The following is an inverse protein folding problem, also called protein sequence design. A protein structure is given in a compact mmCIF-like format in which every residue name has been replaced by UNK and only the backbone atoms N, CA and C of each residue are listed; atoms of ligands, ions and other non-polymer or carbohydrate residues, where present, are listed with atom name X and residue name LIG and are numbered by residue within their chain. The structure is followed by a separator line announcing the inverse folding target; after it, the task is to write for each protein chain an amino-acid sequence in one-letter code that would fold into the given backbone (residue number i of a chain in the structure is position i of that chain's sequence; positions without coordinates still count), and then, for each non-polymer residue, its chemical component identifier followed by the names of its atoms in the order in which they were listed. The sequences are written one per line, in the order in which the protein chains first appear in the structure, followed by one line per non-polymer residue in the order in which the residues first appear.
data_IF_801702608598
#
_entry.id   IF_801702608598
#
_cell.length_a   1.000
_cell.length_b   1.000
_cell.length_c   1.000
_cell.angle_alpha   90.00
_cell.angle_beta   90.00
_cell.angle_gamma   90.00
#
_symmetry.space_group_name_H-M   'P 1'
#
loop_
_entity.id
_entity.type
_entity.pdbx_description
1 polymer ?
#
# COMPACT_ATOMS: atom_id res chain seq x y z
N UNK A 1 -36.40 -13.11 -16.01
CA UNK A 1 -35.56 -13.38 -17.17
C UNK A 1 -33.67 -13.08 -16.61
N UNK A 2 -33.22 -13.85 -15.74
CA UNK A 2 -32.12 -13.83 -15.16
C UNK A 2 -31.02 -13.62 -16.22
N UNK A 3 -30.04 -12.11 -15.29
CA UNK A 3 -28.82 -12.03 -16.24
C UNK A 3 -27.54 -12.35 -15.12
N UNK A 4 -26.87 -13.57 -14.91
CA UNK A 4 -26.58 -13.64 -14.33
C UNK A 4 -24.64 -13.10 -14.66
N UNK A 5 -24.03 -12.36 -14.20
CA UNK A 5 -22.47 -12.26 -14.52
C UNK A 5 -22.07 -13.85 -14.61
N UNK A 6 -21.15 -14.30 -15.50
CA UNK A 6 -20.44 -15.27 -15.47
C UNK A 6 -19.14 -15.38 -14.91
N UNK A 7 -18.38 -14.58 -15.12
CA UNK A 7 -16.99 -14.69 -14.97
C UNK A 7 -16.33 -13.80 -13.98
N UNK A 8 -15.97 -15.38 -13.17
CA UNK A 8 -15.64 -15.26 -12.26
C UNK A 8 -16.18 -14.45 -10.27
N UNK A 9 -16.62 -14.96 -10.18
CA UNK A 9 -16.94 -14.61 -8.49
C UNK A 9 -16.00 -14.36 -7.93
N UNK A 10 -15.00 -13.17 -7.45
CA UNK A 10 -14.31 -12.83 -6.89
C UNK A 10 -13.99 -13.21 -5.34
N UNK A 11 -13.16 -14.11 -5.10
CA UNK A 11 -13.43 -15.25 -3.81
C UNK A 11 -13.08 -13.86 -3.32
N UNK A 12 -13.92 -13.51 -2.07
CA UNK A 12 -14.30 -13.01 -1.08
C UNK A 12 -12.67 -13.39 -0.61
N UNK A 13 -11.76 -12.62 0.15
CA UNK A 13 -10.54 -13.12 0.70
C UNK A 13 -11.15 -13.75 1.74
N UNK A 14 -9.99 -14.45 1.77
CA UNK A 14 -10.07 -15.60 3.49
C UNK A 14 -9.84 -14.81 4.85
N UNK A 15 -8.71 -13.88 4.56
CA UNK A 15 -8.37 -13.08 5.18
C UNK A 15 -7.67 -11.82 4.62
N UNK A 16 -8.01 -10.71 6.49
CA UNK A 16 -7.64 -9.56 5.93
C UNK A 16 -7.28 -8.72 7.17
N UNK A 17 -5.81 -7.87 6.76
CA UNK A 17 -5.11 -7.47 7.57
C UNK A 17 -5.41 -5.56 7.65
N UNK A 18 -5.28 -5.28 8.72
CA UNK A 18 -5.14 -3.76 8.92
C UNK A 18 -4.28 -3.33 10.05
N UNK A 19 -3.87 -1.99 9.63
CA UNK A 19 -2.56 -1.85 10.92
C UNK A 19 -2.67 -0.50 10.80
N UNK A 20 -2.17 0.00 12.08
CA UNK A 20 -2.57 1.22 12.20
C UNK A 20 -0.67 1.52 12.74
N UNK A 21 0.10 2.40 12.54
CA UNK A 21 1.77 2.55 12.45
C UNK A 21 1.55 4.34 12.45
N UNK A 22 2.42 4.57 13.77
CA UNK A 22 2.85 5.88 13.88
C UNK A 22 3.72 6.20 12.67
N UNK A 23 3.79 7.73 12.56
CA UNK A 23 4.92 8.02 11.37
C UNK A 23 5.40 8.73 11.72
N UNK A 24 5.49 10.12 12.65
CA UNK A 24 6.12 11.31 12.90
C UNK A 24 6.66 10.69 13.97
N UNK A 25 6.92 9.97 14.98
CA UNK A 25 7.56 9.41 15.85
C UNK A 25 8.96 8.83 15.37
N UNK A 26 10.16 9.13 16.36
CA UNK A 26 11.00 8.37 15.76
C UNK A 26 11.34 6.93 15.72
N UNK A 27 10.35 6.09 16.65
CA UNK A 27 10.19 4.45 16.46
C UNK A 27 9.25 4.15 15.64
N UNK A 28 8.27 4.85 15.28
CA UNK A 28 7.18 4.91 14.23
C UNK A 28 6.41 3.46 14.57
N UNK A 29 6.17 2.88 16.02
CA UNK A 29 5.33 2.04 16.33
C UNK A 29 3.87 1.90 15.90
N UNK A 30 3.87 0.13 15.16
CA UNK A 30 2.74 -0.39 14.97
C UNK A 30 1.71 -0.30 16.60
N UNK A 31 0.75 0.21 16.56
CA UNK A 31 0.10 0.53 17.52
C UNK A 31 -1.51 0.05 17.66
N UNK A 32 -2.10 -0.51 16.49
CA UNK A 32 -3.13 -1.37 16.32
C UNK A 32 -3.36 -2.04 14.84
N UNK A 33 -3.42 -3.59 15.40
CA UNK A 33 -3.81 -3.97 14.22
C UNK A 33 -4.83 -5.17 14.41
N UNK A 34 -5.82 -5.07 12.97
CA UNK A 34 -6.70 -5.89 13.07
C UNK A 34 -6.51 -7.07 11.86
N UNK A 35 -7.29 -8.23 12.41
CA UNK A 35 -7.18 -9.67 11.57
C UNK A 35 -8.38 -10.13 11.66
N UNK A 36 -9.33 -10.13 10.19
CA UNK A 36 -10.23 -10.44 10.01
C UNK A 36 -9.90 -12.33 8.90
N UNK A 37 -10.23 -13.23 9.91
CA UNK A 37 -9.95 -14.67 9.09
C UNK A 37 -11.37 -15.28 9.34
N UNK A 38 -11.30 -15.72 8.12
CA UNK A 38 -12.63 -16.80 7.83
C UNK A 38 -12.21 -18.20 7.79
N UNK A 39 -10.49 -18.49 7.61
CA UNK A 39 -10.39 -19.88 7.61
C UNK A 39 -10.30 -20.02 9.42
N UNK A 40 -10.91 -21.69 9.75
CA UNK A 40 -10.87 -22.48 10.60
C UNK A 40 -10.45 -23.93 10.14
N UNK A 41 -9.11 -24.23 10.60
CA UNK A 41 -8.84 -25.85 10.40
C UNK A 41 -9.77 -26.99 11.20
N UNK A 42 -10.21 -26.83 12.44
CA UNK A 42 -11.12 -27.64 12.90
C UNK A 42 -12.43 -27.70 12.27
N UNK A 43 -12.82 -26.52 11.88
CA UNK A 43 -13.73 -26.56 10.59
C UNK A 43 -13.78 -26.90 9.55
N UNK A 44 -12.74 -26.90 8.72
CA UNK A 44 -12.76 -27.88 7.77
C UNK A 44 -12.41 -28.91 7.78
N UNK A 45 -11.84 -29.24 8.73
CA UNK A 45 -11.66 -31.24 9.48
C UNK A 45 -13.23 -31.60 9.45
N UNK A 46 -13.95 -31.21 10.54
CA UNK A 46 -15.32 -31.52 10.74
C UNK A 46 -15.97 -31.65 9.39
N UNK A 47 -15.80 -30.50 8.42
CA UNK A 47 -16.78 -30.58 7.08
C UNK A 47 -16.41 -31.76 6.19
N UNK A 48 -14.80 -32.19 6.34
CA UNK A 48 -14.16 -33.23 5.37
C UNK A 48 -14.69 -34.53 5.89
N UNK A 49 -15.28 -34.65 7.35
CA UNK A 49 -15.85 -35.58 8.26
C UNK A 49 -17.63 -35.61 7.85
N UNK A 50 -18.12 -34.62 6.60
CA UNK A 50 -19.13 -35.13 6.83
C UNK A 50 -20.23 -34.20 7.72
N UNK A 51 -19.53 -33.67 8.47
CA UNK A 51 -20.26 -32.75 9.68
C UNK A 51 -20.74 -31.28 9.19
N UNK A 52 -22.09 -30.80 9.34
CA UNK A 52 -22.72 -29.18 8.85
C UNK A 52 -22.02 -28.81 9.95
N UNK A 53 -20.62 -28.13 9.65
CA UNK A 53 -20.42 -27.17 10.84
C UNK A 53 -20.11 -25.37 10.08
N UNK A 54 -20.87 -24.53 10.99
CA UNK A 54 -20.72 -23.48 10.24
C UNK A 54 -19.53 -22.53 11.22
N UNK A 55 -18.36 -22.43 10.69
CA UNK A 55 -17.22 -21.29 11.49
C UNK A 55 -18.37 -19.79 11.55
N UNK A 56 -17.72 -18.43 12.34
CA UNK A 56 -17.03 -18.92 13.78
C UNK A 56 -17.58 -20.16 14.95
N UNK A 57 -19.10 -19.83 14.89
CA UNK A 57 -19.97 -20.63 16.50
C UNK A 57 -20.02 -22.18 16.25
N UNK A 58 -19.87 -23.00 15.29
CA UNK A 58 -20.43 -24.16 14.79
C UNK A 58 -19.62 -25.07 15.40
N UNK A 59 -18.62 -24.37 16.45
CA UNK A 59 -17.74 -25.39 17.16
C UNK A 59 -16.98 -25.00 18.26
N UNK A 60 -17.16 -25.59 19.05
CA UNK A 60 -16.77 -24.97 20.79
C UNK A 60 -15.36 -25.16 20.71
N UNK A 61 -14.35 -23.61 21.38
CA UNK A 61 -13.29 -23.99 21.92
C UNK A 61 -12.57 -23.71 21.29
N UNK A 62 -12.00 -24.10 19.64
CA UNK A 62 -11.41 -24.32 18.73
C UNK A 62 -11.76 -23.44 17.43
N UNK A 63 -12.60 -22.75 17.33
CA UNK A 63 -12.34 -22.03 16.13
C UNK A 63 -11.58 -20.66 16.13
N UNK A 64 -10.81 -20.67 14.90
CA UNK A 64 -9.74 -19.65 14.76
C UNK A 64 -10.33 -18.67 13.56
N UNK A 65 -11.55 -19.44 13.09
CA UNK A 65 -11.94 -18.27 12.45
C UNK A 65 -12.60 -16.87 13.09
N UNK A 66 -12.91 -15.90 12.73
CA UNK A 66 -13.37 -14.43 13.50
C UNK A 66 -14.40 -14.03 12.74
N UNK A 67 -13.92 -14.44 11.55
CA UNK A 67 -15.01 -13.79 10.56
C UNK A 67 -16.31 -14.54 9.92
N UNK A 68 -17.45 -14.50 9.88
CA UNK A 68 -18.55 -15.64 9.23
C UNK A 68 -17.86 -15.61 7.29
N UNK A 69 -18.09 -16.69 6.94
CA UNK A 69 -17.64 -17.01 5.40
C UNK A 69 -18.03 -16.16 4.78
N UNK A 70 -19.34 -15.98 4.52
CA UNK A 70 -20.08 -15.08 3.83
C UNK A 70 -20.40 -13.79 4.07
N UNK A 71 -19.58 -13.03 5.36
CA UNK A 71 -19.48 -11.76 5.70
C UNK A 71 -18.27 -10.91 4.80
N UNK A 72 -18.46 -9.80 4.12
CA UNK A 72 -17.41 -9.31 3.18
C UNK A 72 -16.57 -8.78 3.88
N UNK A 73 -15.27 -8.60 3.54
CA UNK A 73 -14.14 -8.15 4.36
C UNK A 73 -14.27 -6.70 3.97
N UNK A 74 -14.45 -5.80 4.99
CA UNK A 74 -14.52 -4.45 4.70
C UNK A 74 -13.66 -3.69 5.40
N UNK A 75 -13.00 -2.68 4.99
CA UNK A 75 -11.94 -1.57 5.24
C UNK A 75 -12.31 -0.44 6.56
N UNK A 76 -13.38 -0.16 6.34
CA UNK A 76 -13.97 0.29 7.51
C UNK A 76 -14.35 -0.13 8.74
N UNK A 77 -14.76 -1.64 8.37
CA UNK A 77 -15.09 -1.90 9.73
C UNK A 77 -13.92 -2.36 10.66
N UNK A 78 -12.80 -2.54 9.63
CA UNK A 78 -11.35 -3.08 10.19
C UNK A 78 -10.99 -1.26 11.12
N UNK A 79 -10.75 -0.24 10.06
CA UNK A 79 -10.89 0.92 10.78
C UNK A 79 -11.81 1.31 12.14
N UNK A 80 -12.78 0.95 12.27
CA UNK A 80 -13.51 1.23 13.39
C UNK A 80 -12.88 0.55 14.18
N UNK A 81 -12.88 -1.31 14.15
CA UNK A 81 -12.15 -1.70 15.34
C UNK A 81 -10.57 -1.20 15.65
N UNK A 82 -9.89 -1.05 15.11
CA UNK A 82 -8.85 0.53 15.05
C UNK A 82 -8.81 1.30 15.72
N UNK A 83 -9.47 2.06 15.80
CA UNK A 83 -10.33 3.17 16.31
C UNK A 83 -10.41 2.83 17.51
N UNK A 84 -11.43 2.26 17.80
CA UNK A 84 -12.09 1.23 19.28
C UNK A 84 -10.12 0.68 19.86
N UNK A 85 -9.54 0.13 19.17
CA UNK A 85 -8.18 -0.26 19.98
C UNK A 85 -7.43 0.93 20.90
N UNK A 86 -7.32 1.55 19.54
CA UNK A 86 -6.53 3.24 20.10
C UNK A 86 -6.85 4.02 21.09
N UNK A 87 -8.57 4.28 21.19
CA UNK A 87 -9.07 4.75 22.42
C UNK A 87 -9.37 4.28 23.05
N UNK A 88 -9.03 2.48 23.81
CA UNK A 88 -8.81 1.77 24.65
C UNK A 88 -7.44 2.45 25.68
N UNK A 89 -6.48 2.76 24.39
CA UNK A 89 -5.43 3.53 25.03
C UNK A 89 -5.15 4.89 25.65
N UNK A 90 -6.61 5.34 25.59
CA UNK A 90 -6.79 6.54 26.08
C UNK A 90 -5.79 8.01 25.06
N UNK A 91 -5.64 7.39 23.56
CA UNK A 91 -5.06 8.11 22.33
C UNK A 91 -6.14 8.56 21.28
N UNK A 92 -6.35 9.83 21.13
CA UNK A 92 -6.91 10.24 20.11
C UNK A 92 -6.41 10.46 18.89
N UNK A 93 -6.98 10.22 17.90
CA UNK A 93 -6.69 10.53 16.27
C UNK A 93 -6.74 11.26 15.85
N UNK A 94 -5.90 12.44 15.63
CA UNK A 94 -6.70 13.65 14.68
C UNK A 94 -6.15 13.62 13.08
N UNK A 95 -5.85 12.53 12.78
CA UNK A 95 -5.24 12.80 11.24
C UNK A 95 -4.49 11.20 11.01
N UNK A 96 -5.29 10.77 9.91
CA UNK A 96 -4.99 9.33 9.16
C UNK A 96 -4.81 9.15 7.97
N UNK A 97 -4.10 8.45 7.78
CA UNK A 97 -3.26 8.57 6.29
C UNK A 97 -3.76 6.63 6.02
N UNK A 98 -4.44 6.78 4.56
CA UNK A 98 -4.71 5.37 4.18
C UNK A 98 -4.86 4.86 2.58
N UNK A 99 -4.04 4.39 2.27
CA UNK A 99 -4.13 3.87 0.79
C UNK A 99 -5.72 3.76 0.21
N UNK A 100 -5.68 4.34 -0.97
CA UNK A 100 -6.97 4.15 -2.02
C UNK A 100 -8.28 5.19 -1.24
N UNK A 101 -9.31 4.64 -1.12
CA UNK A 101 -10.79 4.58 -1.30
C UNK A 101 -10.96 5.86 0.43
N UNK A 102 -10.38 5.51 1.61
CA UNK A 102 -10.51 5.97 2.40
C UNK A 102 -11.25 5.63 3.36
N UNK A 103 -11.74 4.33 3.35
CA UNK A 103 -13.24 4.62 3.82
C UNK A 103 -12.30 3.63 5.43
N UNK A 104 -11.09 3.22 5.63
CA UNK A 104 -10.74 2.93 6.95
C UNK A 104 -10.35 4.17 7.74
N UNK A 105 -10.33 5.21 7.02
CA UNK A 105 -10.39 6.36 8.18
C UNK A 105 -11.73 6.72 8.68
N UNK A 106 -12.76 6.71 7.85
CA UNK A 106 -13.96 6.95 8.10
C UNK A 106 -14.78 5.93 9.15
N UNK A 107 -13.90 4.77 9.39
CA UNK A 107 -14.48 3.61 10.12
C UNK A 107 -13.61 4.51 11.55
N UNK A 108 -12.23 4.62 11.91
CA UNK A 108 -11.78 5.34 12.73
C UNK A 108 -12.26 6.75 13.52
N UNK A 109 -12.97 7.57 12.06
CA UNK A 109 -13.27 8.62 12.62
C UNK A 109 -14.90 8.42 13.61
N UNK A 110 -15.82 7.17 13.23
CA UNK A 110 -16.89 6.83 13.52
C UNK A 110 -16.49 6.23 15.04
N UNK A 111 -15.23 5.44 15.15
CA UNK A 111 -14.94 4.82 16.12
C UNK A 111 -15.18 5.79 17.37
N UNK A 112 -14.14 7.23 17.23
CA UNK A 112 -13.64 8.14 18.30
C UNK A 112 -14.78 8.91 18.59
N UNK A 113 -16.11 9.15 17.36
CA UNK A 113 -17.17 9.92 17.69
C UNK A 113 -17.72 9.44 18.83
N UNK A 114 -18.44 8.32 19.30
CA UNK A 114 -18.90 7.63 20.05
C UNK A 114 -18.76 8.17 21.59
N UNK A 115 -17.60 8.03 21.95
CA UNK A 115 -17.17 8.67 23.33
C UNK A 115 -16.16 10.59 23.16
N UNK A 116 -15.86 10.94 21.99
CA UNK A 116 -16.02 11.94 21.85
C UNK A 116 -16.65 12.55 20.30
N UNK A 117 -17.71 13.04 20.47
CA UNK A 117 -18.65 13.48 19.41
C UNK A 117 -17.80 14.92 19.09
N UNK A 118 -17.38 15.77 19.62
CA UNK A 118 -16.93 17.18 18.59
C UNK A 118 -15.58 16.71 17.82
N UNK A 119 -14.82 15.49 18.25
CA UNK A 119 -13.31 15.23 17.52
C UNK A 119 -13.95 14.83 16.20
N UNK A 120 -12.64 14.91 15.43
CA UNK A 120 -12.83 14.74 14.17
C UNK A 120 -11.56 14.42 13.87
N UNK A 121 -11.29 13.48 12.67
CA UNK A 121 -10.07 12.70 12.27
C UNK A 121 -10.32 12.92 11.14
N UNK A 122 -9.21 13.39 10.55
CA UNK A 122 -8.89 14.07 9.14
C UNK A 122 -8.28 13.16 8.52
N UNK A 123 -8.44 13.14 7.09
CA UNK A 123 -8.03 11.84 6.22
C UNK A 123 -7.09 12.64 5.83
N UNK A 124 -5.56 12.45 5.36
CA UNK A 124 -4.49 12.91 4.74
C UNK A 124 -4.10 11.45 3.52
N UNK A 125 -4.00 12.74 2.52
CA UNK A 125 -2.99 11.41 1.21
C UNK A 125 -1.78 11.60 1.17
N UNK A 126 -1.31 10.70 0.43
CA UNK A 126 -0.04 9.99 0.82
C UNK A 126 0.83 10.90 -0.41
N UNK A 127 1.86 12.15 0.01
CA UNK A 127 2.47 13.54 -0.26
C UNK A 127 3.26 12.74 -1.35
N UNK A 128 3.59 11.93 -1.99
CA UNK A 128 5.31 11.56 -3.00
C UNK A 128 5.31 12.44 -3.82
N UNK A 129 3.59 13.81 -4.45
CA UNK A 129 4.35 15.24 -5.21
C UNK A 129 3.38 16.19 -5.08
N UNK A 130 4.23 17.32 -4.91
CA UNK A 130 3.73 18.63 -4.39
C UNK A 130 4.06 19.61 -5.57
N UNK A 131 3.13 20.64 -5.97
CA UNK A 131 3.35 21.81 -7.00
C UNK A 131 2.66 22.92 -6.75
N UNK A 132 2.34 24.11 -7.05
CA UNK A 132 1.26 24.70 -7.21
C UNK A 132 0.68 24.96 -8.28
N UNK A 133 -0.33 26.12 -8.70
CA UNK A 133 -0.77 26.02 -9.86
C UNK A 133 -0.07 26.62 -11.24
N UNK A 134 0.97 27.56 -11.12
CA UNK A 134 1.82 27.50 -11.93
C UNK A 134 2.97 26.57 -12.22
N UNK A 135 3.15 25.86 -11.07
CA UNK A 135 3.97 24.63 -11.06
C UNK A 135 3.34 23.10 -12.47
N UNK A 136 1.95 23.19 -12.05
CA UNK A 136 1.51 22.78 -13.24
C UNK A 136 1.25 23.13 -14.27
N UNK A 137 1.07 24.30 -14.67
CA UNK A 137 1.37 24.79 -15.97
C UNK A 137 2.79 24.35 -16.67
N UNK A 138 3.40 25.35 -15.92
CA UNK A 138 5.03 24.77 -16.09
C UNK A 138 5.06 23.22 -16.23
N UNK A 139 4.82 22.55 -15.51
CA UNK A 139 5.18 21.07 -16.00
C UNK A 139 4.35 20.72 -17.35
N UNK A 140 3.32 21.52 -17.78
CA UNK A 140 2.38 20.62 -19.02
C UNK A 140 3.60 21.08 -20.16
N UNK A 141 3.77 22.62 -20.12
CA UNK A 141 4.82 23.34 -20.64
C UNK A 141 5.90 22.41 -20.98
N UNK A 142 6.73 21.93 -19.93
CA UNK A 142 7.92 21.11 -19.89
C UNK A 142 7.80 19.91 -20.67
N UNK A 143 6.70 19.17 -20.34
CA UNK A 143 6.69 18.08 -21.22
C UNK A 143 5.92 18.62 -22.93
N UNK A 144 5.52 19.29 -23.45
CA UNK A 144 5.62 19.65 -24.69
C UNK A 144 6.40 20.01 -25.19
N UNK A 145 8.25 19.99 -24.63
CA UNK A 145 9.50 20.46 -24.94
C UNK A 145 9.69 22.20 -24.87
N UNK A 146 8.27 22.98 -24.35
CA UNK A 146 8.93 24.08 -24.03
C UNK A 146 9.43 24.67 -22.04
N UNK A 147 10.63 24.92 -22.28
CA UNK A 147 11.64 24.51 -20.44
C UNK A 147 11.66 26.17 -20.54
N UNK A 148 10.99 27.16 -21.34
CA UNK A 148 10.99 28.68 -20.66
C UNK A 148 10.50 29.16 -19.44
N UNK A 149 9.55 28.35 -18.71
CA UNK A 149 9.41 28.49 -17.38
C UNK A 149 9.97 27.73 -16.42
N UNK A 150 10.51 27.20 -16.74
CA UNK A 150 11.40 26.04 -15.90
C UNK A 150 11.92 26.26 -15.19
N UNK A 151 13.13 27.33 -15.23
CA UNK A 151 13.74 27.91 -14.00
C UNK A 151 13.36 28.83 -12.98
N UNK A 152 11.59 29.54 -13.26
CA UNK A 152 11.42 30.25 -12.17
C UNK A 152 10.28 28.90 -11.43
N UNK A 153 9.80 28.37 -12.08
CA UNK A 153 8.68 27.63 -11.92
C UNK A 153 8.40 26.24 -11.35
N UNK A 154 9.47 25.51 -11.89
CA UNK A 154 9.90 24.01 -11.92
C UNK A 154 10.38 23.85 -10.25
N UNK A 155 10.10 22.69 -10.15
CA UNK A 155 11.22 21.91 -8.67
C UNK A 155 12.06 21.10 -9.27
N UNK A 156 11.87 20.11 -10.51
CA UNK A 156 12.61 19.28 -10.96
C UNK A 156 13.19 19.66 -11.97
N UNK A 157 12.57 20.45 -12.95
CA UNK A 157 13.31 20.73 -14.12
C UNK A 157 14.03 22.05 -14.32
N UNK A 158 15.57 21.64 -14.32
CA UNK A 158 16.23 23.37 -14.04
C UNK A 158 16.22 24.39 -15.52
N UNK A 159 15.35 23.95 -16.60
CA UNK A 159 15.35 24.24 -17.70
C UNK A 159 16.31 24.25 -18.59
N UNK A 160 16.42 25.11 -19.99
CA UNK A 160 17.43 25.28 -21.12
C UNK A 160 17.37 23.67 -21.77
N UNK A 161 18.01 23.99 -22.79
CA UNK A 161 18.42 22.52 -23.82
C UNK A 161 19.73 21.56 -23.12
N UNK A 162 20.03 21.83 -21.89
CA UNK A 162 21.14 20.60 -21.22
C UNK A 162 20.74 20.18 -19.87
N UNK A 163 20.06 21.09 -19.41
CA UNK A 163 19.31 21.11 -17.74
C UNK A 163 18.08 20.60 -17.49
N UNK A 164 17.21 19.94 -19.08
CA UNK A 164 16.27 20.25 -18.92
C UNK A 164 15.85 18.37 -18.41
N UNK A 165 14.76 17.90 -17.88
CA UNK A 165 14.44 16.82 -17.09
C UNK A 165 14.81 15.41 -17.82
N UNK A 166 14.54 16.05 -19.60
CA UNK A 166 14.35 14.98 -20.48
C UNK A 166 15.32 14.49 -20.25
N UNK A 167 17.11 15.27 -20.94
CA UNK A 167 18.03 14.82 -21.03
C UNK A 167 19.02 14.51 -19.86
N UNK A 168 18.27 14.74 -18.83
CA UNK A 168 18.99 13.89 -16.89
C UNK A 168 18.52 13.20 -16.98
N UNK A 169 17.18 12.26 -17.43
CA UNK A 169 16.74 11.30 -17.29
C UNK A 169 17.18 10.14 -17.66
N UNK A 170 17.78 9.08 -16.82
CA UNK A 170 18.49 8.10 -17.59
C UNK A 170 17.85 7.39 -18.58
N UNK A 171 16.54 7.52 -18.63
CA UNK A 171 15.81 6.56 -19.55
C UNK A 171 15.60 7.19 -20.74
N UNK A 172 15.33 8.57 -20.40
CA UNK A 172 13.85 9.59 -21.67
C UNK A 172 15.28 10.15 -22.63
N UNK A 173 16.85 10.70 -21.54
CA UNK A 173 17.66 11.12 -22.93
C UNK A 173 18.57 10.20 -23.96
N UNK A 174 18.49 8.66 -22.79
CA UNK A 174 19.05 7.53 -23.52
C UNK A 174 18.39 7.33 -24.67
N UNK A 175 17.04 7.70 -24.66
CA UNK A 175 15.91 7.08 -25.64
C UNK A 175 15.89 8.62 -26.47
N UNK A 176 16.54 9.39 -26.72
CA UNK A 176 16.75 10.39 -27.28
C UNK A 176 15.07 11.15 -27.49
N UNK A 177 14.30 10.94 -26.08
CA UNK A 177 13.14 11.59 -26.15
C UNK A 177 12.98 12.98 -25.47
N UNK A 178 12.51 13.82 -26.25
CA UNK A 178 12.77 15.42 -26.03
C UNK A 178 11.71 16.59 -25.48
N UNK A 179 10.63 15.43 -25.93
CA UNK A 179 8.73 16.12 -25.95
C UNK A 179 8.17 15.45 -25.72
N UNK A 180 6.65 15.90 -25.77
CA UNK A 180 5.68 15.06 -26.12
C UNK A 180 4.91 15.75 -27.39
N UNK A 181 4.27 14.75 -28.21
CA UNK A 181 3.46 15.50 -28.97
C UNK A 181 1.82 15.54 -28.64
N UNK A 182 1.50 16.17 -27.82
CA UNK A 182 0.07 16.39 -27.57
C UNK A 182 -0.64 17.47 -27.96
N UNK A 183 -1.65 17.00 -28.08
CA UNK A 183 -2.99 17.41 -28.42
C UNK A 183 -3.68 18.42 -27.12
N UNK A 184 -4.72 19.35 -27.77
CA UNK A 184 -5.24 19.86 -26.96
C UNK A 184 -6.45 19.31 -25.52
N UNK A 185 -6.06 17.78 -26.70
CA UNK A 185 -7.25 17.04 -25.25
C UNK A 185 -5.96 16.35 -24.35
N UNK A 186 -4.58 15.65 -25.07
CA UNK A 186 -3.65 15.54 -23.67
C UNK A 186 -3.31 16.49 -23.14
N UNK A 187 -3.47 17.60 -23.22
CA UNK A 187 -3.05 19.28 -22.70
C UNK A 187 -3.96 19.10 -21.19
N UNK A 188 -5.23 18.66 -21.81
CA UNK A 188 -6.48 18.87 -20.80
C UNK A 188 -6.41 17.68 -19.75
N UNK A 189 -6.13 16.53 -20.21
CA UNK A 189 -6.52 15.34 -19.50
C UNK A 189 -4.97 15.55 -18.37
N UNK A 190 -3.55 15.81 -19.23
CA UNK A 190 -2.85 16.44 -18.18
C UNK A 190 -2.98 17.21 -17.21
N UNK A 191 -3.91 17.92 -17.37
CA UNK A 191 -4.04 19.38 -16.10
C UNK A 191 -4.82 18.85 -15.51
N UNK A 192 -6.18 17.90 -15.98
CA UNK A 192 -6.43 17.17 -14.58
C UNK A 192 -6.10 16.43 -13.77
N UNK A 193 -5.13 15.21 -14.93
CA UNK A 193 -4.29 14.41 -13.81
C UNK A 193 -3.39 15.37 -12.38
N UNK A 194 -2.76 16.97 -13.60
CA UNK A 194 -1.61 17.16 -11.92
C UNK A 194 -2.63 18.24 -11.09
N UNK A 195 -4.27 18.51 -11.78
CA UNK A 195 -5.35 19.43 -10.46
C UNK A 195 -5.73 17.91 -9.26
N UNK A 196 -5.33 16.60 -9.82
CA UNK A 196 -5.90 15.94 -8.79
C UNK A 196 -5.15 15.44 -7.94
N UNK A 197 -3.67 15.74 -8.24
CA UNK A 197 -2.28 15.17 -7.23
C UNK A 197 -1.83 16.99 -6.67
N UNK A 198 -2.05 18.12 -7.65
CA UNK A 198 -1.33 19.36 -7.23
C UNK A 198 -2.29 20.38 -6.95
N UNK A 199 -3.81 20.50 -6.43
CA UNK A 199 -4.75 21.29 -6.00
C UNK A 199 -4.32 21.71 -4.36
N UNK A 200 -5.06 22.83 -4.35
CA UNK A 200 -4.48 23.47 -3.35
C UNK A 200 -5.26 22.37 -1.88
N UNK A 201 -6.43 21.93 -2.37
CA UNK A 201 -7.03 20.63 -1.71
C UNK A 201 -6.20 19.66 -1.30
N UNK A 202 -5.69 18.79 -2.24
CA UNK A 202 -4.42 18.10 -2.31
C UNK A 202 -3.49 18.42 -1.30
N UNK A 203 -3.18 19.61 -1.78
CA UNK A 203 -1.52 19.78 -1.07
C UNK A 203 -1.84 20.21 0.64
N UNK A 204 -3.30 20.37 0.58
CA UNK A 204 -3.61 21.00 2.26
C UNK A 204 -3.71 19.14 2.77
N UNK A 205 -4.38 17.69 2.14
CA UNK A 205 -4.05 16.98 2.63
C UNK A 205 -3.06 16.15 2.63
N UNK A 206 -1.77 16.66 2.14
CA UNK A 206 -0.83 16.29 1.99
C UNK A 206 0.52 17.33 2.75
N UNK A 207 0.26 18.09 3.10
CA UNK A 207 1.13 18.96 4.41
C UNK A 207 2.00 18.27 5.18
N UNK A 208 2.02 17.27 5.69
CA UNK A 208 2.32 16.96 6.84
C UNK A 208 3.69 15.90 6.58
N UNK A 209 3.62 15.17 4.77
CA UNK A 209 4.50 14.76 4.17
C UNK A 209 4.33 13.15 4.58
N UNK A 210 2.78 12.37 4.84
CA UNK A 210 2.64 11.32 5.31
C UNK A 210 2.58 10.20 4.91
N UNK A 211 3.30 9.54 4.61
CA UNK A 211 3.34 7.93 3.47
C UNK A 211 2.71 6.50 4.09
N UNK A 212 2.27 5.37 3.14
CA UNK A 212 2.33 4.39 3.45
C UNK A 212 3.59 3.29 3.49
N UNK A 213 4.09 3.66 3.34
CA UNK A 213 5.30 2.88 3.24
C UNK A 213 5.46 1.72 4.43
N UNK A 214 5.22 2.31 5.68
CA UNK A 214 5.91 1.75 6.94
C UNK A 214 4.52 0.65 6.76
N UNK A 215 3.32 1.03 6.80
CA UNK A 215 2.40 0.00 6.46
C UNK A 215 2.53 -1.22 5.75
N UNK A 216 2.67 -0.70 4.41
CA UNK A 216 3.20 -1.81 3.15
C UNK A 216 4.30 -2.96 3.39
N UNK A 217 5.56 -1.99 4.57
CA UNK A 217 6.34 -2.80 4.78
C UNK A 217 5.96 -4.27 5.89
N UNK A 218 5.52 -3.58 6.82
CA UNK A 218 4.65 -4.16 7.94
C UNK A 218 3.89 -5.73 6.97
N UNK A 219 3.20 -5.02 6.48
CA UNK A 219 1.78 -5.83 5.52
C UNK A 219 3.18 -7.23 4.97
N UNK A 220 4.30 -6.55 4.03
CA UNK A 220 4.91 -7.73 3.07
C UNK A 220 5.18 -8.68 4.52
N UNK A 221 5.92 -8.15 5.44
CA UNK A 221 6.36 -9.32 6.62
C UNK A 221 5.71 -9.76 6.89
N UNK A 222 4.33 -9.77 7.45
CA UNK A 222 3.40 -10.41 7.85
C UNK A 222 2.84 -11.40 6.71
N UNK A 223 2.99 -11.02 5.36
CA UNK A 223 2.81 -11.84 4.29
C UNK A 223 3.88 -12.80 4.01
N UNK A 224 4.55 -12.80 4.38
CA UNK A 224 5.57 -13.63 3.68
C UNK A 224 5.48 -14.73 5.31
N UNK A 225 5.47 -14.19 6.28
CA UNK A 225 4.87 -15.27 7.82
C UNK A 225 3.67 -16.19 7.65
N UNK A 226 2.93 -15.42 7.22
CA UNK A 226 1.70 -15.81 7.30
C UNK A 226 0.70 -16.19 5.69
N UNK A 227 1.50 -17.48 5.30
CA UNK A 227 0.81 -18.19 4.13
C UNK A 227 -0.63 -18.00 4.06
N UNK A 228 -1.55 -17.84 3.34
CA UNK A 228 -2.88 -17.57 2.86
C UNK A 228 -3.44 -18.98 3.16
N UNK A 229 -2.82 -20.41 3.45
CA UNK A 229 -3.28 -21.34 3.53
C UNK A 229 -4.41 -21.81 5.18
N UNK A 230 -5.00 -22.49 4.63
CA UNK A 230 -5.81 -23.39 6.02
C UNK A 230 -5.00 -23.92 7.39
N UNK A 231 -3.74 -24.83 6.76
CA UNK A 231 -3.02 -24.95 7.90
C UNK A 231 -2.38 -23.80 8.74
N UNK A 232 -2.47 -22.88 8.42
CA UNK A 232 -1.98 -21.46 9.37
C UNK A 232 -2.47 -20.79 9.93
N UNK A 233 -3.76 -21.33 9.88
CA UNK A 233 -4.68 -20.24 10.69
C UNK A 233 -4.80 -20.31 12.32
N UNK A 234 -4.49 -22.19 12.61
CA UNK A 234 -4.21 -22.50 13.63
C UNK A 234 -3.33 -21.21 14.87
N UNK A 235 -2.24 -21.43 14.36
CA UNK A 235 -1.55 -20.05 14.70
C UNK A 235 -1.01 -18.60 14.32
N UNK A 236 -2.04 -18.03 13.68
CA UNK A 236 -1.98 -17.09 12.88
C UNK A 236 -1.86 -16.12 13.76
N UNK A 237 -2.39 -15.79 14.51
CA UNK A 237 -2.94 -14.72 15.57
C UNK A 237 -1.40 -14.62 16.07
N UNK A 238 -0.90 -15.28 17.05
CA UNK A 238 -0.33 -16.27 17.51
C UNK A 238 1.64 -15.52 16.30
N UNK A 239 1.52 -15.67 15.57
CA UNK A 239 2.54 -15.29 14.33
C UNK A 239 3.02 -14.08 14.15
N UNK A 240 1.18 -13.40 13.81
CA UNK A 240 0.95 -11.96 13.47
C UNK A 240 1.61 -11.11 14.32
N UNK A 241 1.33 -11.35 15.66
CA UNK A 241 1.67 -10.62 17.00
C UNK A 241 3.20 -10.87 17.18
N UNK A 242 3.57 -12.20 17.26
CA UNK A 242 5.21 -12.22 17.32
C UNK A 242 6.03 -11.13 16.16
N UNK A 243 5.48 -10.97 14.92
CA UNK A 243 6.00 -10.55 14.07
C UNK A 243 5.76 -8.70 14.35
N UNK A 244 4.69 -8.28 14.28
CA UNK A 244 4.19 -6.95 15.09
C UNK A 244 5.23 -6.72 16.03
N UNK A 245 5.73 -8.06 17.20
CA UNK A 245 6.66 -7.22 18.54
C UNK A 245 7.62 -7.36 17.85
N UNK A 246 8.26 -8.16 16.90
CA UNK A 246 9.82 -8.00 16.55
C UNK A 246 10.01 -6.91 15.42
N UNK A 247 8.86 -6.52 14.81
CA UNK A 247 9.03 -5.11 13.86
C UNK A 247 9.44 -3.93 14.79
N UNK A 248 8.11 -3.39 15.93
CA UNK A 248 8.24 -2.47 16.99
C UNK A 248 9.69 -2.91 17.90
N UNK A 249 10.16 -4.18 18.56
CA UNK A 249 11.08 -3.74 19.23
C UNK A 249 12.64 -4.13 18.61
N UNK A 250 12.78 -5.10 17.48
CA UNK A 250 13.84 -5.33 17.06
C UNK A 250 13.87 -6.86 17.18
N UNK A 251 15.07 -7.34 16.32
CA UNK A 251 15.13 -9.19 16.31
C UNK A 251 15.44 -9.38 18.12
N UNK A 252 16.58 -9.34 18.71
CA UNK A 252 17.24 -9.11 19.58
C UNK A 252 16.22 -9.03 21.15
N UNK A 253 15.72 -7.95 21.18
CA UNK A 253 15.07 -7.17 22.58
C UNK A 253 13.63 -8.08 22.60
N UNK A 254 13.12 -8.16 20.64
CA UNK A 254 11.80 -9.09 20.86
C UNK A 254 11.68 -10.17 21.51
N UNK A 255 12.74 -11.27 21.02
CA UNK A 255 13.17 -12.38 21.70
C UNK A 255 13.30 -12.39 22.93
N UNK A 256 13.96 -11.16 23.80
CA UNK A 256 14.59 -11.28 24.69
C UNK A 256 13.42 -10.81 26.12
N UNK A 257 12.51 -10.27 25.49
CA UNK A 257 11.23 -10.32 26.88
C UNK A 257 10.00 -10.93 26.33
N UNK A 258 9.80 -11.32 25.40
CA UNK A 258 9.27 -13.20 24.87
C UNK A 258 10.01 -14.19 25.88
N UNK A 259 10.96 -14.64 25.80
CA UNK A 259 11.66 -15.72 26.59
C UNK A 259 11.43 -14.79 28.44
N UNK A 260 11.87 -13.32 28.63
CA UNK A 260 11.13 -13.01 30.14
C UNK A 260 9.85 -13.37 30.32
N UNK A 261 9.15 -13.19 29.79
CA UNK A 261 7.63 -13.54 29.85
C UNK A 261 7.52 -15.02 29.87
N UNK A 262 7.89 -16.27 29.35
CA UNK A 262 7.73 -17.15 29.59
C UNK A 262 8.63 -18.03 31.14
N UNK A 263 9.20 -17.00 31.73
CA UNK A 263 10.15 -17.34 32.87
C UNK A 263 11.37 -17.66 31.99
N UNK A 264 11.83 -17.83 31.17
CA UNK A 264 13.09 -18.65 30.86
C UNK A 264 13.99 -17.50 30.30
N UNK A 265 15.20 -17.70 30.54
CA UNK A 265 16.50 -17.08 30.09
C UNK A 265 17.18 -17.35 29.23
N UNK A 266 17.27 -16.86 28.14
CA UNK A 266 17.70 -16.80 26.80
C UNK A 266 19.84 -16.72 27.28
N UNK A 267 20.36 -17.70 26.70
CA UNK A 267 21.89 -18.21 27.10
C UNK A 267 22.53 -17.12 26.39
N UNK A 268 23.84 -16.55 27.03
CA UNK A 268 24.47 -14.94 26.44
C UNK A 268 25.10 -15.94 25.16
N UNK A 269 25.50 -16.59 24.41
CA UNK A 269 25.87 -17.11 23.51
C UNK A 269 24.70 -16.83 22.20
N UNK A 270 24.03 -17.51 22.89
CA UNK A 270 22.46 -17.08 21.85
C UNK A 270 21.65 -15.52 22.06
N UNK A 271 22.15 -15.00 22.90
CA UNK A 271 21.68 -13.54 22.69
C UNK A 271 22.62 -13.18 21.84
N UNK A 272 24.04 -13.15 22.00
CA UNK A 272 25.02 -11.98 21.03
C UNK A 272 25.04 -12.50 19.73
N UNK A 273 24.28 -13.50 19.26
CA UNK A 273 23.97 -14.35 17.94
C UNK A 273 22.91 -13.18 17.14
N UNK A 274 21.66 -13.27 18.11
CA UNK A 274 20.75 -12.53 17.66
C UNK A 274 21.05 -11.06 17.70
N UNK A 275 21.94 -10.42 18.62
CA UNK A 275 22.59 -8.72 18.29
C UNK A 275 23.23 -8.76 17.07
N UNK A 276 23.96 -9.58 16.90
CA UNK A 276 25.00 -10.17 15.06
C UNK A 276 23.74 -10.16 13.74
N UNK A 277 22.56 -10.68 14.23
CA UNK A 277 21.65 -10.54 13.19
C UNK A 277 21.09 -9.42 13.43
N UNK A 278 20.78 -8.64 14.00
CA UNK A 278 19.96 -7.06 14.09
C UNK A 278 20.81 -6.39 13.36
N UNK A 279 22.14 -6.19 14.06
CA UNK A 279 23.01 -5.51 13.28
C UNK A 279 23.10 -5.66 11.83
N UNK A 280 23.20 -7.01 11.39
CA UNK A 280 23.35 -7.15 9.76
C UNK A 280 22.40 -6.76 9.24
N UNK A 281 20.92 -6.43 9.78
CA UNK A 281 19.69 -5.96 9.04
C UNK A 281 19.62 -4.87 9.21
N UNK A 282 20.05 -3.96 10.00
CA UNK A 282 20.77 -2.42 10.28
C UNK A 282 21.13 -2.10 9.30
N UNK A 283 22.56 -2.57 9.55
CA UNK A 283 23.40 -2.09 8.10
C UNK A 283 22.85 -2.38 6.73
N UNK A 284 22.55 -3.78 6.67
CA UNK A 284 21.71 -3.66 4.68
C UNK A 284 20.25 -2.77 4.83
N UNK A 285 19.83 -2.08 6.11
CA UNK A 285 19.29 -1.19 5.28
C UNK A 285 19.67 0.26 4.82
N UNK A 286 20.60 0.74 5.71
CA UNK A 286 21.62 1.85 5.29
C UNK A 286 22.37 1.38 3.69
N UNK A 287 22.81 0.33 3.97
CA UNK A 287 23.39 -0.12 2.30
C UNK A 287 22.44 -0.01 1.53
N UNK A 288 21.03 -0.47 1.50
CA UNK A 288 20.11 -0.38 0.39
C UNK A 288 19.62 1.21 0.17
N UNK A 289 20.01 2.59 1.39
CA UNK A 289 19.65 3.45 1.29
C UNK A 289 21.00 4.33 0.55
N UNK A 290 22.05 3.82 0.17
CA UNK A 290 23.22 4.71 -0.38
C UNK A 290 22.71 5.02 -1.49
N UNK A 291 23.54 6.11 -2.33
CA UNK A 291 22.89 6.69 -4.16
C UNK A 291 23.72 5.21 -4.78
N UNK A 292 24.41 4.93 -4.60
CA UNK A 292 25.30 3.77 -5.42
C UNK A 292 24.60 2.57 -5.99
N UNK A 293 23.82 2.17 -4.86
CA UNK A 293 22.69 1.05 -4.48
C UNK A 293 21.52 1.19 -5.40
N UNK A 294 20.75 2.63 -5.01
CA UNK A 294 19.58 3.16 -5.43
C UNK A 294 20.12 2.91 -6.97
N UNK A 295 20.99 4.19 -7.78
CA UNK A 295 21.72 4.09 -9.12
C UNK A 295 21.65 3.35 -9.72
N UNK A 296 22.40 1.81 -9.12
CA UNK A 296 22.84 0.02 -9.50
C UNK A 296 21.17 -0.17 -10.05
N UNK A 297 20.10 -0.10 -9.13
CA UNK A 297 18.94 -0.65 -8.82
C UNK A 297 18.25 0.07 -10.25
N UNK A 298 18.24 0.84 -10.43
CA UNK A 298 17.81 1.64 -11.63
C UNK A 298 18.46 1.32 -12.84
N UNK A 299 19.41 1.16 -12.99
CA UNK A 299 20.42 0.75 -14.49
C UNK A 299 19.49 -0.63 -14.70
N UNK A 300 19.90 -1.82 -13.24
CA UNK A 300 19.10 -3.17 -13.91
C UNK A 300 17.56 -2.89 -14.05
N UNK A 301 17.10 -2.26 -13.51
CA UNK A 301 15.44 -1.87 -14.17
C UNK A 301 15.58 -1.61 -15.50
N UNK A 302 16.01 -0.41 -16.03
CA UNK A 302 16.21 -0.11 -17.44
C UNK A 302 17.12 -0.87 -18.25
N UNK A 303 17.57 -1.91 -18.13
CA UNK A 303 18.17 -3.68 -18.71
C UNK A 303 17.06 -4.32 -19.21
N UNK A 304 16.48 -4.41 -17.53
CA UNK A 304 15.43 -5.49 -18.08
C UNK A 304 14.16 -5.27 -18.81
N UNK A 305 13.90 -3.67 -18.50
CA UNK A 305 13.23 -3.05 -19.31
C UNK A 305 13.50 -3.07 -20.94
N UNK A 306 14.69 -2.77 -21.34
CA UNK A 306 15.28 -2.82 -22.48
C UNK A 306 15.02 -4.24 -23.25
N UNK A 307 15.69 -4.98 -22.40
CA UNK A 307 15.51 -6.74 -22.59
C UNK A 307 14.16 -6.71 -23.22
N UNK A 308 12.73 -6.80 -22.09
CA UNK A 308 11.68 -6.88 -22.53
C UNK A 308 11.31 -6.00 -23.74
N UNK A 309 11.72 -4.85 -24.34
CA UNK A 309 11.36 -4.74 -25.15
C UNK A 309 11.45 -5.51 -26.93
N UNK A 310 13.08 -5.76 -25.87
CA UNK A 310 13.64 -6.33 -27.47
C UNK A 310 13.24 -7.31 -27.75
N UNK A 311 12.80 -8.60 -26.69
CA UNK A 311 12.26 -9.79 -26.96
C UNK A 311 10.82 -9.18 -27.31
N UNK A 312 10.27 -8.27 -27.09
CA UNK A 312 8.76 -8.03 -27.19
C UNK A 312 8.70 -7.55 -28.83
N UNK A 313 9.97 -7.25 -29.77
CA UNK A 313 9.92 -6.77 -30.89
C UNK A 313 10.35 -7.80 -31.70
N UNK A 314 11.18 -8.94 -31.04
CA UNK A 314 11.71 -9.96 -32.12
C UNK A 314 9.99 -11.09 -31.58
N UNK A 315 9.27 -10.88 -30.87
CA UNK A 315 8.64 -12.07 -30.79
C UNK A 315 7.56 -11.73 -31.73
N UNK A 316 7.33 -13.04 -32.62
CA UNK A 316 6.14 -12.96 -33.48
C UNK A 316 4.74 -12.84 -32.90
N UNK A 317 5.00 -13.56 -31.44
CA UNK A 317 3.60 -13.89 -30.76
C UNK A 317 3.21 -12.30 -30.48
N UNK A 318 2.22 -11.50 -31.30
CA UNK A 318 1.35 -10.55 -30.33
C UNK A 318 1.10 -10.49 -29.39
N UNK A 319 1.41 -10.21 -28.08
CA UNK A 319 0.63 -10.22 -27.15
C UNK A 319 -1.00 -10.16 -27.13
N UNK A 320 -1.68 -10.94 -27.02
CA UNK A 320 -2.81 -11.12 -26.66
C UNK A 320 -3.95 -10.27 -25.80
N UNK A 321 -3.22 -10.06 -25.26
CA UNK A 321 -3.49 -9.00 -23.63
C UNK A 321 -3.71 -7.39 -24.76
N UNK A 322 -5.09 -6.93 -24.51
CA UNK A 322 -5.35 -5.93 -24.71
C UNK A 322 -5.69 -5.12 -23.10
N UNK A 323 -5.16 -3.75 -23.07
CA UNK A 323 -5.65 -3.58 -21.78
C UNK A 323 -7.39 -2.78 -22.03
N UNK A 324 -8.03 -3.56 -21.06
CA UNK A 324 -9.64 -3.04 -21.51
C UNK A 324 -10.19 -4.30 -22.35
N UNK A 325 -9.71 -5.66 -22.64
CA UNK A 325 -10.06 -6.71 -23.43
C UNK A 325 -11.77 -7.25 -22.87
N UNK A 326 -11.90 -7.39 -21.62
CA UNK A 326 -12.77 -7.23 -20.76
C UNK A 326 -13.96 -6.24 -20.34
N UNK A 327 -13.49 -5.23 -20.94
CA UNK A 327 -14.42 -4.12 -20.59
C UNK A 327 -15.08 -3.98 -21.31
N UNK A 328 -16.55 -3.61 -20.86
CA UNK A 328 -17.58 -3.47 -21.85
C UNK A 328 -17.36 -2.53 -23.34
N UNK A 329 -17.19 -3.01 -24.46
CA UNK A 329 -17.38 -2.06 -25.32
C UNK A 329 -17.98 -0.96 -25.58
N UNK A 330 -17.96 0.26 -24.61
CA UNK A 330 -19.16 0.98 -25.37
C UNK A 330 -19.21 1.75 -26.20
N UNK A 331 -20.18 1.29 -27.15
CA UNK A 331 -21.02 1.60 -28.15
C UNK A 331 -21.08 2.77 -27.68
N UNK A 332 -20.36 3.59 -28.39
CA UNK A 332 -20.96 5.29 -28.20
C UNK A 332 -22.19 5.13 -29.07
N UNK A 333 -23.49 5.45 -27.96
CA UNK A 333 -24.57 6.06 -28.29
C UNK A 333 -24.71 7.76 -28.60
N UNK A 334 -24.58 7.41 -30.35
CA UNK A 334 -24.23 9.30 -31.15
C UNK A 334 -25.98 9.47 -31.24
N UNK A 335 -26.55 9.35 -30.33
CA UNK A 335 -28.08 9.92 -30.32
C UNK A 335 -28.59 11.01 -28.95
N UNK A 336 -27.87 11.14 -28.58
CA UNK A 336 -27.84 12.53 -27.07
C UNK A 336 -27.46 13.38 -27.30
N UNK A 337 -27.09 14.15 -28.87
CA UNK A 337 -26.95 15.57 -28.71
C UNK A 337 -27.46 16.17 -29.85
N UNK A 338 -28.71 15.60 -30.24
CA UNK A 338 -29.77 16.91 -31.36
C UNK A 338 -30.57 17.83 -30.29
N UNK A 339 -30.46 18.87 -29.19
CA UNK A 339 -31.18 19.88 -29.41
C UNK A 339 -30.26 21.27 -29.31
#
# INVERSE_FOLDING_TARGET
MHIVSTKKPGQNASQAISLACEQVTDHKFIVASVFHNKLCWTGSWLKGKGLNVTCPDGHAGTCTANVKPTTPLSEYLMGKEIGLQIDRQNVLVKYAVTDGDGRGAEGINDALKVLHPLWKVERQADPIHLGRSQFRQTTVCCFTGDYSICPTSSYVCGGGHTNCWWLRSMYLGANKLTNLNMDDNDKLIMQELLKMKLSEEALMKMKFNFNTQKCEAVNRALSVSLSKHVNFSRNFEGRASAIIHTLNNGIANSWKQKAECIGFKISQGSFKHLEQMQRECERNKVYQNTPERKKKNLQQTGQKIKDHVEEKEQSKFKDRYQKGQLDPKLHFIRHLFKA
#
